data_IF_594935280851
#
_entry.id   IF_594935280851
#
_cell.length_a   1.000
_cell.length_b   1.000
_cell.length_c   1.000
_cell.angle_alpha   90.00
_cell.angle_beta   90.00
_cell.angle_gamma   90.00
#
_symmetry.space_group_name_H-M   'P 1'
#
loop_
_entity.id
_entity.type
_entity.pdbx_description
1 polymer ?
#
# COMPACT_ATOMS: atom_id res chain seq x y z
N UNK A 1 19.32 1.35 -25.43
CA UNK A 1 18.33 1.17 -25.35
C UNK A 1 17.52 0.88 -24.50
N UNK A 2 16.91 1.53 -23.56
CA UNK A 2 16.38 0.89 -22.49
C UNK A 2 15.16 0.10 -23.34
N UNK A 3 14.94 -1.67 -23.00
CA UNK A 3 14.23 -2.30 -23.41
C UNK A 3 13.12 -2.83 -22.53
N UNK A 4 11.67 -2.40 -22.26
CA UNK A 4 11.39 -3.14 -20.97
C UNK A 4 10.64 -4.25 -21.54
N UNK A 5 10.99 -5.54 -20.68
CA UNK A 5 10.19 -6.38 -20.74
C UNK A 5 9.01 -6.98 -19.93
N UNK A 6 7.94 -6.76 -21.05
CA UNK A 6 6.27 -7.18 -20.56
C UNK A 6 6.56 -8.48 -19.70
N UNK A 7 6.02 -8.68 -18.49
CA UNK A 7 6.12 -9.87 -17.63
C UNK A 7 4.92 -9.90 -17.48
N UNK A 8 4.38 -11.23 -17.09
CA UNK A 8 2.97 -11.79 -17.03
C UNK A 8 2.33 -11.20 -15.53
N UNK A 9 3.18 -10.45 -14.68
CA UNK A 9 2.96 -10.14 -13.76
C UNK A 9 2.68 -8.59 -13.52
N UNK A 10 2.86 -8.22 -14.69
CA UNK A 10 2.54 -6.83 -14.72
C UNK A 10 1.43 -5.91 -15.23
N UNK A 11 0.88 -4.84 -13.85
CA UNK A 11 -0.75 -4.41 -13.65
C UNK A 11 -1.32 -3.82 -15.15
N UNK A 12 -2.22 -4.21 -15.33
CA UNK A 12 -2.70 -4.12 -16.48
C UNK A 12 -2.68 -2.31 -17.07
N UNK A 13 -2.25 -1.71 -15.77
CA UNK A 13 -2.56 -0.27 -15.78
C UNK A 13 -0.95 0.28 -16.53
N UNK A 14 0.13 -0.26 -15.87
CA UNK A 14 1.18 -0.04 -16.17
C UNK A 14 1.16 -0.32 -17.69
N UNK A 15 1.23 -1.66 -18.16
CA UNK A 15 1.28 -2.19 -19.38
C UNK A 15 0.77 -1.40 -20.53
N UNK A 16 -1.08 -0.49 -20.32
CA UNK A 16 -1.73 0.41 -20.85
C UNK A 16 -0.18 1.25 -21.20
N UNK A 17 -0.14 1.67 -20.03
CA UNK A 17 1.27 3.37 -20.43
C UNK A 17 2.56 2.83 -20.80
N UNK A 18 2.95 2.18 -20.89
CA UNK A 18 3.99 1.38 -21.47
C UNK A 18 3.64 1.42 -22.83
N UNK A 19 2.60 0.56 -23.22
CA UNK A 19 2.30 0.42 -25.32
C UNK A 19 1.77 2.05 -25.23
N UNK A 20 1.54 2.97 -24.75
CA UNK A 20 1.47 4.57 -24.90
C UNK A 20 2.70 4.71 -25.00
N UNK A 21 3.58 4.77 -24.76
CA UNK A 21 5.15 5.47 -24.96
C UNK A 21 5.60 4.26 -26.09
N UNK A 22 5.42 3.10 -26.34
CA UNK A 22 6.02 2.39 -27.95
C UNK A 22 5.27 2.78 -28.90
N UNK A 23 4.02 3.14 -28.92
CA UNK A 23 3.13 3.68 -30.18
C UNK A 23 3.45 5.46 -30.25
N UNK A 24 3.91 5.97 -29.17
CA UNK A 24 4.14 7.07 -29.51
C UNK A 24 5.30 7.75 -29.77
N UNK A 25 6.48 6.40 -30.42
CA UNK A 25 7.59 6.23 -31.28
C UNK A 25 7.49 6.03 -32.49
N UNK A 26 5.76 6.08 -33.12
CA UNK A 26 5.49 5.85 -34.36
C UNK A 26 4.66 7.26 -34.77
N UNK A 27 4.74 7.51 -36.06
CA UNK A 27 3.88 8.82 -36.53
C UNK A 27 2.29 8.65 -36.60
N UNK A 28 1.86 8.73 -34.86
CA UNK A 28 0.52 8.70 -34.25
C UNK A 28 0.08 9.80 -33.73
N UNK A 29 -0.14 10.38 -34.12
CA UNK A 29 -1.59 11.35 -33.21
C UNK A 29 -1.71 11.07 -31.83
N UNK A 30 -2.03 11.59 -30.79
CA UNK A 30 -2.07 11.17 -29.36
C UNK A 30 -3.78 10.70 -29.48
N UNK A 31 -4.54 11.15 -30.40
CA UNK A 31 -5.79 11.03 -30.38
C UNK A 31 -6.03 9.44 -31.11
N UNK A 32 -4.91 8.66 -32.03
CA UNK A 32 -5.05 7.48 -32.45
C UNK A 32 -4.29 6.56 -31.43
N UNK A 33 -3.73 6.76 -30.66
CA UNK A 33 -2.85 5.94 -29.73
C UNK A 33 -4.28 5.63 -28.78
N UNK A 34 -4.87 6.99 -28.41
CA UNK A 34 -6.07 6.63 -27.41
C UNK A 34 -6.91 5.38 -27.87
N UNK A 35 -7.33 5.88 -29.16
CA UNK A 35 -8.18 4.87 -29.86
C UNK A 35 -7.45 3.49 -29.82
N UNK A 36 -6.04 2.81 -30.24
CA UNK A 36 -5.72 1.83 -30.49
C UNK A 36 -5.85 1.34 -28.84
N UNK A 37 -5.47 2.39 -27.94
CA UNK A 37 -5.05 1.42 -26.61
C UNK A 37 -6.66 1.55 -25.89
N UNK A 38 -7.81 2.21 -25.84
CA UNK A 38 -8.67 2.09 -25.99
C UNK A 38 -8.82 2.72 -24.24
N UNK A 39 -8.39 4.18 -24.49
CA UNK A 39 -7.96 5.17 -23.31
C UNK A 39 -8.72 6.76 -23.50
N UNK A 40 -8.33 7.62 -22.99
CA UNK A 40 -8.88 8.81 -22.59
C UNK A 40 -7.20 9.75 -23.64
N UNK A 41 -7.64 10.12 -24.58
CA UNK A 41 -6.46 11.31 -24.90
C UNK A 41 -5.29 12.02 -23.76
N UNK A 42 -6.75 12.05 -22.67
CA UNK A 42 -5.80 12.48 -21.40
C UNK A 42 -4.79 12.05 -20.79
N UNK A 43 -4.94 10.54 -20.76
CA UNK A 43 -4.30 9.61 -19.87
C UNK A 43 -3.01 9.48 -20.97
N UNK A 44 -3.22 9.73 -22.41
CA UNK A 44 -2.22 9.56 -23.15
C UNK A 44 -1.40 10.83 -23.18
N UNK A 45 -1.61 11.91 -23.10
CA UNK A 45 -0.99 13.59 -22.32
C UNK A 45 -0.24 12.90 -21.43
N UNK A 46 -1.09 12.60 -20.29
CA UNK A 46 -0.34 12.76 -18.82
C UNK A 46 0.83 11.22 -18.95
N UNK A 47 0.30 10.35 -19.56
CA UNK A 47 1.94 9.56 -19.93
C UNK A 47 2.90 9.35 -20.48
N UNK A 48 2.91 10.58 -21.43
CA UNK A 48 3.86 10.82 -22.29
C UNK A 48 4.71 12.30 -22.01
N UNK A 49 4.04 12.71 -20.81
CA UNK A 49 4.55 13.79 -19.97
C UNK A 49 5.23 13.62 -18.87
N UNK A 50 4.47 12.51 -18.34
CA UNK A 50 5.56 11.50 -16.91
C UNK A 50 6.61 10.89 -17.47
N UNK A 51 6.48 10.82 -18.77
CA UNK A 51 7.19 9.57 -19.01
C UNK A 51 8.74 10.54 -19.91
N UNK A 52 8.61 11.88 -20.36
CA UNK A 52 9.17 12.67 -20.66
C UNK A 52 10.43 13.50 -19.63
N UNK A 53 9.52 13.58 -18.52
CA UNK A 53 10.16 13.93 -17.19
C UNK A 53 10.87 12.64 -16.60
N UNK A 54 10.26 11.59 -16.13
CA UNK A 54 10.89 11.28 -15.63
C UNK A 54 11.16 9.51 -16.14
N UNK A 55 11.49 9.59 -17.48
CA UNK A 55 11.06 8.08 -17.89
C UNK A 55 10.46 7.44 -17.52
N UNK A 56 11.16 5.80 -17.85
CA UNK A 56 9.88 4.66 -17.34
C UNK A 56 9.86 4.93 -15.94
N UNK A 57 10.17 5.13 -14.73
CA UNK A 57 9.97 5.83 -13.17
C UNK A 57 8.81 6.51 -13.43
N UNK A 58 8.84 7.28 -14.35
CA UNK A 58 7.59 8.46 -14.32
C UNK A 58 6.39 7.57 -14.86
N UNK A 59 5.75 6.44 -14.82
CA UNK A 59 5.00 5.86 -15.58
C UNK A 59 4.90 4.47 -15.28
N UNK A 60 5.51 4.40 -13.57
CA UNK A 60 5.95 3.09 -12.87
C UNK A 60 4.65 2.82 -12.41
N UNK A 61 3.95 1.71 -11.66
CA UNK A 61 2.66 1.63 -10.70
C UNK A 61 3.34 2.22 -9.76
N UNK A 62 2.67 3.46 -8.84
CA UNK A 62 2.56 4.14 -7.34
C UNK A 62 1.86 2.79 -6.82
N UNK A 63 2.34 2.10 -5.97
CA UNK A 63 1.87 1.19 -4.64
C UNK A 63 0.64 2.47 -4.40
N UNK A 64 -0.31 1.98 -4.22
CA UNK A 64 -1.41 2.44 -3.20
C UNK A 64 -1.39 2.02 -1.79
N UNK A 65 -0.32 2.97 -1.34
CA UNK A 65 -0.10 3.11 0.32
C UNK A 65 -1.55 3.67 0.82
N UNK A 66 -2.10 2.40 1.87
CA UNK A 66 -3.51 2.31 2.40
C UNK A 66 -3.25 3.81 3.59
N UNK A 67 -4.39 3.63 4.18
CA UNK A 67 -3.90 5.03 5.33
C UNK A 67 -3.22 4.87 6.21
N UNK A 68 -2.47 5.89 6.50
CA UNK A 68 -0.99 5.21 7.25
C UNK A 68 -1.40 4.43 8.74
N UNK A 69 -0.93 3.68 8.96
CA UNK A 69 -1.39 2.91 10.31
C UNK A 69 -1.56 3.76 11.57
N UNK A 70 -2.29 4.16 12.40
CA UNK A 70 -2.17 4.63 13.49
C UNK A 70 -1.19 4.25 14.16
N UNK A 71 -0.70 2.90 14.38
CA UNK A 71 0.04 2.85 15.12
C UNK A 71 1.41 2.47 14.71
N UNK A 72 2.66 3.43 14.37
CA UNK A 72 3.84 2.87 13.73
C UNK A 72 4.68 1.97 14.35
N UNK A 73 5.85 1.95 13.61
CA UNK A 73 6.82 1.08 13.69
C UNK A 73 7.26 0.48 15.46
N UNK A 74 7.35 2.07 15.85
CA UNK A 74 7.54 2.13 17.56
C UNK A 74 7.02 2.24 18.22
N UNK A 75 5.43 2.13 17.77
CA UNK A 75 4.17 2.26 19.01
C UNK A 75 4.13 0.84 18.92
N UNK A 76 4.39 -0.42 17.85
CA UNK A 76 4.61 -1.92 17.81
C UNK A 76 5.39 -2.08 18.70
N UNK A 77 6.47 -2.10 18.75
CA UNK A 77 7.72 -2.20 19.54
C UNK A 77 6.95 -2.15 20.63
N UNK A 78 6.59 -0.80 21.36
CA UNK A 78 6.20 -0.56 22.59
C UNK A 78 5.29 -1.40 22.94
N UNK A 79 3.98 -2.19 22.16
CA UNK A 79 2.85 -2.88 22.10
C UNK A 79 3.50 -4.05 22.76
N UNK A 80 4.06 -4.51 22.01
CA UNK A 80 4.82 -6.28 22.12
C UNK A 80 5.32 -6.19 23.78
N UNK A 81 5.94 -4.94 23.94
CA UNK A 81 6.46 -5.22 25.77
C UNK A 81 5.73 -4.53 26.18
N UNK A 82 4.26 -4.00 26.30
CA UNK A 82 3.52 -4.11 27.21
C UNK A 82 2.77 -5.31 27.17
N UNK A 83 2.80 -6.28 26.06
CA UNK A 83 1.94 -7.46 26.42
C UNK A 83 2.59 -8.76 26.88
N UNK A 84 4.38 -8.47 26.84
CA UNK A 84 4.94 -9.28 27.32
C UNK A 84 4.89 -9.35 29.33
N UNK A 85 4.55 -8.43 29.49
CA UNK A 85 4.49 -7.91 31.11
C UNK A 85 3.38 -8.45 31.65
N UNK A 86 2.87 -9.17 30.71
CA UNK A 86 1.05 -10.19 31.09
C UNK A 86 0.16 -9.50 31.73
N UNK A 87 -1.05 -10.08 31.63
CA UNK A 87 -2.34 -9.43 31.95
C UNK A 87 -2.52 -8.89 33.41
N UNK A 88 -1.47 -9.62 34.12
CA UNK A 88 -2.04 -9.72 35.50
C UNK A 88 -1.47 -8.08 35.91
N UNK A 89 -0.13 -7.26 34.98
CA UNK A 89 0.12 -6.16 35.63
C UNK A 89 -1.10 -4.99 35.30
N UNK A 90 -2.04 -5.49 34.45
CA UNK A 90 -3.04 -4.47 33.67
C UNK A 90 -4.39 -4.41 34.74
N UNK A 91 -4.32 -5.34 35.99
CA UNK A 91 -5.16 -6.01 36.82
C UNK A 91 -6.47 -6.93 36.43
N UNK A 92 -6.32 -7.79 35.17
CA UNK A 92 -6.71 -8.96 34.89
C UNK A 92 -6.71 -10.09 35.83
N UNK A 93 -7.59 -10.96 36.26
CA UNK A 93 -7.08 -12.17 37.13
C UNK A 93 -6.58 -13.15 36.50
N UNK A 94 -6.81 -13.12 34.83
CA UNK A 94 -6.13 -14.38 34.39
C UNK A 94 -4.86 -13.67 33.35
N UNK A 95 -3.98 -14.26 33.36
CA UNK A 95 -2.75 -13.48 33.02
C UNK A 95 -2.85 -14.12 31.23
N UNK A 96 -3.77 -13.58 30.35
CA UNK A 96 -3.89 -13.87 29.20
C UNK A 96 -4.42 -12.73 28.45
N UNK A 97 -4.04 -12.12 27.46
CA UNK A 97 -4.63 -11.44 26.13
C UNK A 97 -5.34 -11.78 25.28
N UNK A 98 -6.60 -11.78 25.36
CA UNK A 98 -7.50 -11.49 24.38
C UNK A 98 -7.59 -10.68 23.54
N UNK A 99 -8.15 -10.39 22.26
CA UNK A 99 -8.41 -9.16 21.56
C UNK A 99 -9.12 -7.87 22.32
N UNK A 100 -9.73 -8.37 23.04
CA UNK A 100 -10.72 -6.88 24.16
C UNK A 100 -9.75 -6.71 24.70
N UNK A 101 -9.12 -7.52 25.33
CA UNK A 101 -8.10 -6.77 26.67
C UNK A 101 -6.86 -5.72 25.49
N UNK A 102 -6.23 -6.05 24.73
CA UNK A 102 -5.50 -5.88 23.69
C UNK A 102 -6.09 -4.32 23.08
N UNK A 103 -7.40 -4.30 23.14
CA UNK A 103 -8.38 -3.18 22.34
C UNK A 103 -8.63 -2.12 23.46
N UNK A 104 -7.88 -2.56 24.72
CA UNK A 104 -8.80 -1.54 25.63
C UNK A 104 -6.86 -1.07 25.82
N UNK A 105 -6.26 -2.02 25.66
CA UNK A 105 -4.58 -1.71 25.91
C UNK A 105 -4.47 -0.38 25.21
N UNK A 106 -4.64 -0.78 23.92
CA UNK A 106 -4.14 -0.20 22.57
C UNK A 106 -5.12 1.30 22.91
N UNK A 107 -6.16 1.29 23.10
CA UNK A 107 -6.97 2.61 23.70
C UNK A 107 -6.33 3.55 24.59
N UNK A 108 -6.01 3.11 25.91
CA UNK A 108 -5.56 3.49 26.74
C UNK A 108 -4.21 4.13 26.81
N UNK A 109 -3.44 3.42 26.07
CA UNK A 109 -1.92 3.22 25.67
C UNK A 109 -1.68 4.55 24.66
N UNK A 110 -2.40 4.50 23.47
CA UNK A 110 -2.14 5.21 22.52
C UNK A 110 -3.25 5.80 21.86
N UNK A 111 -4.01 6.03 23.11
CA UNK A 111 -5.35 6.85 22.48
C UNK A 111 -6.29 6.07 21.35
N UNK A 112 -5.97 5.15 20.47
CA UNK A 112 -6.54 4.83 19.37
C UNK A 112 -7.54 3.54 19.64
N UNK A 113 -8.80 3.72 18.95
CA UNK A 113 -10.10 3.38 18.78
C UNK A 113 -9.54 1.89 17.66
N UNK A 114 -9.89 0.57 17.88
CA UNK A 114 -9.76 -0.09 17.08
C UNK A 114 -10.66 -1.21 17.07
N UNK A 115 -11.40 -1.34 15.92
CA UNK A 115 -11.95 -3.06 15.68
C UNK A 115 -11.51 -4.20 16.24
N UNK A 116 -12.17 -5.28 16.74
CA UNK A 116 -11.11 -6.40 17.12
C UNK A 116 -10.81 -7.24 15.96
N UNK A 117 -11.32 -6.80 14.40
CA UNK A 117 -10.85 -7.69 13.35
C UNK A 117 -9.46 -6.60 12.83
N UNK A 118 -9.38 -4.84 13.30
CA UNK A 118 -8.15 -4.63 13.49
C UNK A 118 -7.02 -5.41 14.36
N UNK A 119 -7.54 -5.55 15.35
CA UNK A 119 -6.47 -5.96 16.94
C UNK A 119 -6.07 -7.49 16.05
N UNK A 120 -6.56 -7.83 15.39
CA UNK A 120 -6.29 -9.69 15.14
C UNK A 120 -4.65 -9.45 13.95
N UNK A 121 -5.16 -8.24 12.99
CA UNK A 121 -4.33 -7.80 12.57
C UNK A 121 -2.62 -6.75 12.64
N UNK A 122 -2.99 -6.26 13.94
CA UNK A 122 -1.99 -5.89 14.54
C UNK A 122 -1.05 -6.93 15.16
N UNK A 123 -1.78 -7.61 16.13
CA UNK A 123 -1.29 -8.96 16.55
C UNK A 123 -0.07 -9.60 15.80
N UNK A 124 -0.76 -10.04 14.53
CA UNK A 124 -0.43 -10.98 13.58
C UNK A 124 1.20 -10.29 13.06
N UNK A 125 0.78 -8.77 12.90
CA UNK A 125 2.13 -8.10 12.00
C UNK A 125 3.09 -7.74 13.31
N UNK A 126 3.47 -7.80 14.58
CA UNK A 126 4.27 -7.60 15.82
C UNK A 126 3.84 -9.95 16.68
N UNK A 127 3.52 -10.93 15.56
CA UNK A 127 3.58 -12.09 15.61
C UNK A 127 3.53 -12.51 16.96
N UNK A 128 2.27 -11.95 17.69
CA UNK A 128 1.53 -12.70 18.85
C UNK A 128 0.74 -13.68 18.34
N UNK A 129 0.87 -14.80 19.34
CA UNK A 129 0.23 -15.84 19.38
C UNK A 129 -0.84 -16.08 20.86
#
# INVERSE_FOLDING_TARGET
METLEITKDTDIKEYRRQLIVRLSKHDLTQEEIADVVSCSQGLVSQTLQNYATDGFSGIAPVPHSGPTSGLDSSDLATLEQLLSKGASDYGYSEDYWDRSRVQKLISSHFGLDYCLSNISKILQKIRWS
#
